data_IF_722493990426
#
_entry.id   IF_722493990426
#
_cell.length_a   1.000
_cell.length_b   1.000
_cell.length_c   1.000
_cell.angle_alpha   90.00
_cell.angle_beta   90.00
_cell.angle_gamma   90.00
#
_symmetry.space_group_name_H-M   'P 1'
#
loop_
_entity.id
_entity.type
_entity.pdbx_description
1 polymer ?
#
# COMPACT_ATOMS: atom_id res chain seq x y z
N UNK A 1 5.90 3.38 -22.31
CA UNK A 1 6.61 2.34 -21.86
C UNK A 1 5.54 2.47 -20.56
N UNK A 2 5.46 1.20 -20.06
CA UNK A 2 4.44 1.16 -18.63
C UNK A 2 4.28 2.18 -17.58
N UNK A 3 5.56 2.23 -17.34
CA UNK A 3 5.55 3.63 -16.32
C UNK A 3 5.16 4.47 -17.02
N UNK A 4 5.60 5.32 -17.78
CA UNK A 4 4.91 6.27 -18.62
C UNK A 4 3.33 6.22 -19.34
N UNK A 5 2.43 5.09 -19.23
CA UNK A 5 1.08 5.05 -19.49
C UNK A 5 0.48 5.10 -18.23
N UNK A 6 1.09 4.77 -17.11
CA UNK A 6 0.96 4.99 -15.65
C UNK A 6 0.77 6.77 -14.70
N UNK A 7 1.64 6.84 -15.74
CA UNK A 7 1.74 8.50 -15.21
C UNK A 7 0.93 9.50 -15.86
N UNK A 8 0.51 9.00 -17.26
CA UNK A 8 -0.56 9.37 -17.90
C UNK A 8 -2.30 9.41 -17.02
N UNK A 9 -1.84 8.02 -16.97
CA UNK A 9 -3.37 7.66 -16.05
C UNK A 9 -3.43 8.56 -14.70
N UNK A 10 -2.32 9.11 -13.87
CA UNK A 10 -2.57 9.66 -12.89
C UNK A 10 -2.17 10.88 -13.53
N UNK A 11 -2.73 11.98 -14.45
CA UNK A 11 -1.95 13.19 -14.21
C UNK A 11 -3.24 13.51 -14.85
N UNK A 12 -4.21 12.15 -15.85
CA UNK A 12 -5.62 12.49 -16.61
C UNK A 12 -6.44 12.74 -15.48
N UNK A 13 -6.07 12.00 -14.29
CA UNK A 13 -7.02 11.85 -12.79
C UNK A 13 -6.71 13.06 -11.56
N UNK A 14 -5.37 14.00 -12.42
CA UNK A 14 -5.50 15.02 -11.43
C UNK A 14 -4.64 14.63 -10.44
N UNK A 15 -3.96 13.52 -10.08
CA UNK A 15 -3.10 13.24 -8.97
C UNK A 15 -1.68 13.91 -9.46
N UNK A 16 -0.96 14.48 -8.20
CA UNK A 16 0.33 14.91 -8.10
C UNK A 16 1.16 13.83 -7.39
N UNK A 17 2.08 13.40 -8.23
CA UNK A 17 3.25 12.68 -8.33
C UNK A 17 4.22 12.76 -8.05
N UNK A 18 5.38 11.50 -7.86
CA UNK A 18 7.33 11.89 -7.99
C UNK A 18 7.64 10.06 -8.18
N UNK A 19 9.00 10.41 -8.78
CA UNK A 19 9.26 8.85 -9.14
C UNK A 19 10.30 8.35 -7.92
N UNK A 20 10.64 6.98 -7.71
CA UNK A 20 11.55 6.68 -7.15
C UNK A 20 12.14 5.18 -7.74
N UNK A 21 13.08 4.90 -8.23
CA UNK A 21 13.28 3.47 -8.19
C UNK A 21 13.90 2.52 -6.93
N UNK A 22 12.67 1.51 -6.18
CA UNK A 22 12.97 1.37 -5.08
C UNK A 22 11.80 0.11 -4.45
N UNK A 23 11.48 0.20 -3.77
CA UNK A 23 10.26 -0.41 -3.21
C UNK A 23 9.07 0.16 -3.54
N UNK A 24 8.94 1.33 -4.39
CA UNK A 24 8.17 1.53 -5.01
C UNK A 24 8.27 2.76 -6.03
N UNK A 25 7.84 2.90 -7.29
CA UNK A 25 8.54 3.18 -8.79
C UNK A 25 7.26 4.92 -8.47
N UNK A 26 6.61 4.53 -7.98
CA UNK A 26 5.50 5.97 -8.13
C UNK A 26 4.51 6.49 -6.78
N UNK A 27 5.30 7.16 -6.01
CA UNK A 27 3.92 7.78 -4.73
C UNK A 27 3.26 8.74 -5.25
N UNK A 28 1.80 8.63 -5.43
CA UNK A 28 1.27 9.63 -5.75
C UNK A 28 0.09 9.80 -4.53
N UNK A 29 -0.53 11.41 -5.21
CA UNK A 29 -1.62 11.75 -3.99
C UNK A 29 -2.34 12.42 -4.94
N UNK A 30 -3.97 12.58 -4.25
CA UNK A 30 -4.93 13.45 -4.58
C UNK A 30 -5.60 13.65 -3.47
N UNK A 31 -6.35 12.87 -3.14
CA UNK A 31 -7.05 12.62 -1.63
C UNK A 31 -6.46 11.80 -0.61
N UNK A 32 -5.90 10.50 -0.74
CA UNK A 32 -5.13 9.58 0.18
C UNK A 32 -3.43 9.55 -1.03
N UNK A 33 -2.43 8.99 -0.55
CA UNK A 33 -1.49 8.55 -0.49
C UNK A 33 -1.50 7.17 -1.59
N UNK A 34 -0.91 6.91 -2.75
CA UNK A 34 -0.89 5.66 -3.05
C UNK A 34 0.89 5.49 -3.51
N UNK A 35 1.35 4.52 -3.36
CA UNK A 35 2.68 3.65 -3.43
C UNK A 35 2.19 2.61 -4.54
N UNK A 36 3.04 2.68 -6.16
CA UNK A 36 2.68 2.18 -6.94
C UNK A 36 4.22 1.60 -7.35
N UNK A 37 4.11 -0.09 -7.32
CA UNK A 37 5.42 -0.39 -8.00
C UNK A 37 4.89 -1.22 -9.02
N UNK A 38 5.80 -0.95 -9.63
CA UNK A 38 5.45 -0.68 -11.81
C UNK A 38 6.16 -2.15 -12.12
N UNK A 39 5.77 -3.19 -12.72
CA UNK A 39 6.57 -4.22 -13.26
C UNK A 39 5.61 -4.71 -14.28
N UNK A 40 6.57 -4.69 -15.44
CA UNK A 40 6.10 -6.20 -16.46
C UNK A 40 5.74 -6.96 -16.43
N UNK A 41 6.26 -7.99 -15.65
CA UNK A 41 5.98 -9.07 -15.09
C UNK A 41 6.35 -8.91 -13.68
N UNK A 42 5.01 -9.03 -12.91
CA UNK A 42 4.60 -9.15 -11.34
C UNK A 42 5.34 -10.38 -10.45
N UNK A 43 5.97 -11.34 -11.33
CA UNK A 43 6.76 -12.51 -10.98
C UNK A 43 8.07 -12.65 -10.53
N UNK A 44 8.76 -10.67 -10.76
CA UNK A 44 9.97 -10.25 -10.30
C UNK A 44 9.67 -9.25 -9.37
N UNK A 45 8.35 -9.13 -9.12
CA UNK A 45 8.69 -8.81 -7.40
C UNK A 45 9.52 -9.80 -5.85
N UNK A 46 10.34 -8.40 -5.44
CA UNK A 46 11.03 -10.03 -4.61
C UNK A 46 10.22 -9.37 -3.23
N UNK A 47 10.37 -10.45 -2.14
CA UNK A 47 9.62 -10.08 -1.00
C UNK A 47 10.15 -8.72 0.13
N UNK A 48 11.82 -8.78 -0.19
CA UNK A 48 12.40 -7.50 0.07
C UNK A 48 11.57 -6.24 0.12
N UNK A 49 11.52 -6.02 -1.20
CA UNK A 49 10.71 -4.85 -1.82
C UNK A 49 9.46 -4.54 -1.30
N UNK A 50 7.94 -6.14 -1.20
CA UNK A 50 7.49 -5.96 -0.74
C UNK A 50 7.13 -5.92 0.94
N UNK A 51 8.15 -6.47 1.58
CA UNK A 51 8.09 -5.91 3.20
C UNK A 51 8.15 -3.98 2.97
N UNK A 52 9.35 -3.54 2.48
CA UNK A 52 9.71 -2.19 2.47
C UNK A 52 8.37 -1.55 2.03
N UNK A 53 7.79 -1.93 1.15
CA UNK A 53 6.88 -1.58 0.45
C UNK A 53 5.78 -0.94 1.28
N UNK A 54 5.35 -2.27 2.35
CA UNK A 54 4.49 -2.59 3.69
C UNK A 54 5.00 -1.49 4.85
N UNK A 55 6.19 -1.95 4.95
CA UNK A 55 5.95 -0.59 5.90
C UNK A 55 5.72 0.61 5.55
N UNK A 56 6.53 1.04 4.46
CA UNK A 56 6.17 2.16 3.95
C UNK A 56 4.93 3.04 4.06
N UNK A 57 3.77 2.11 3.38
CA UNK A 57 2.45 2.27 3.34
C UNK A 57 2.30 2.05 4.39
N UNK A 58 2.27 1.43 5.47
CA UNK A 58 1.51 1.47 6.57
C UNK A 58 1.78 2.59 7.64
N UNK A 59 3.51 3.48 7.53
CA UNK A 59 3.39 4.28 8.42
C UNK A 59 2.81 5.42 7.49
N UNK A 60 2.30 5.84 6.55
CA UNK A 60 2.18 6.85 5.17
C UNK A 60 0.47 6.97 5.55
N UNK A 61 -0.41 5.44 5.93
CA UNK A 61 -1.63 5.45 5.78
C UNK A 61 -1.70 5.30 4.04
N UNK A 62 -0.38 4.91 3.56
CA UNK A 62 -0.54 4.81 1.83
C UNK A 62 -1.02 3.68 1.23
N UNK A 63 -1.94 3.76 -0.14
CA UNK A 63 -2.10 2.28 -0.51
C UNK A 63 -1.55 1.71 -1.55
N UNK A 64 -0.45 0.49 -0.90
CA UNK A 64 0.47 -0.06 -1.66
C UNK A 64 -0.25 -0.87 -2.88
N UNK A 65 0.32 -0.51 -4.50
CA UNK A 65 -0.34 -1.53 -5.40
C UNK A 65 0.56 -1.85 -5.95
N UNK A 66 1.04 -3.21 -6.47
CA UNK A 66 1.54 -3.31 -7.69
C UNK A 66 1.00 -3.58 -9.12
N UNK A 67 1.40 -2.49 -10.32
CA UNK A 67 0.69 -2.31 -11.19
C UNK A 67 1.69 -3.38 -12.60
N UNK A 68 1.34 -4.18 -12.91
CA UNK A 68 1.94 -4.86 -13.81
C UNK A 68 0.65 -5.57 -15.18
N UNK A 69 1.41 -6.20 -16.01
CA UNK A 69 1.25 -6.87 -17.82
C UNK A 69 1.02 -8.15 -17.72
N UNK A 70 1.88 -8.80 -17.01
CA UNK A 70 1.83 -10.76 -16.79
C UNK A 70 1.89 -10.84 -15.79
N UNK A 71 2.23 -12.55 -15.50
CA UNK A 71 2.69 -13.15 -14.83
C UNK A 71 3.93 -14.14 -15.79
N UNK A 72 4.51 -14.91 -15.26
CA UNK A 72 5.92 -15.90 -16.11
C UNK A 72 4.35 -16.56 -16.82
N UNK A 73 3.23 -16.33 -16.34
CA UNK A 73 2.39 -17.77 -17.43
C UNK A 73 1.37 -17.06 -17.71
N UNK A 74 1.44 -16.22 -17.62
CA UNK A 74 -0.38 -15.62 -18.11
C UNK A 74 -0.29 -14.07 -18.50
N UNK A 75 -1.05 -12.88 -19.27
CA UNK A 75 -1.56 -12.03 -18.63
C UNK A 75 -2.39 -11.48 -17.92
N UNK A 76 -2.37 -10.39 -16.88
CA UNK A 76 -3.16 -9.66 -16.24
C UNK A 76 -4.33 -9.88 -16.63
N UNK A 77 -5.48 -10.52 -16.12
CA UNK A 77 -6.90 -9.57 -16.63
C UNK A 77 -7.17 -8.30 -15.92
N UNK A 78 -7.99 -7.94 -16.83
CA UNK A 78 -8.78 -6.89 -16.00
C UNK A 78 -9.95 -7.34 -15.06
N UNK A 79 -9.92 -6.19 -14.08
CA UNK A 79 -11.10 -6.41 -12.96
C UNK A 79 -10.72 -7.24 -11.95
N UNK A 80 -8.98 -7.63 -12.02
CA UNK A 80 -9.34 -8.93 -10.70
C UNK A 80 -8.28 -8.46 -10.20
N UNK A 81 -8.28 -8.75 -8.69
CA UNK A 81 -6.90 -8.23 -8.19
C UNK A 81 -6.67 -9.43 -7.62
N UNK A 82 -5.14 -9.73 -8.43
CA UNK A 82 -3.90 -10.69 -7.46
C UNK A 82 -3.57 -10.28 -6.47
N UNK A 83 -2.59 -11.29 -5.63
CA UNK A 83 -1.78 -11.12 -4.70
C UNK A 83 -0.65 -11.26 -5.08
N UNK A 84 0.58 -10.81 -4.33
CA UNK A 84 1.88 -10.96 -4.46
C UNK A 84 2.27 -10.37 -3.05
N UNK A 85 2.88 -11.39 -2.49
CA UNK A 85 3.28 -10.77 -0.59
C UNK A 85 2.22 -10.02 0.31
N UNK A 86 1.19 -10.38 -0.12
CA UNK A 86 -0.06 -9.80 0.46
C UNK A 86 -0.32 -8.35 -0.12
N UNK A 87 0.25 -7.49 -1.01
CA UNK A 87 -0.19 -6.71 -1.68
C UNK A 87 -0.65 -6.60 -2.93
N UNK A 88 -1.81 -6.02 -2.83
CA UNK A 88 -2.90 -5.88 -4.31
C UNK A 88 -2.16 -5.75 -6.05
N UNK A 89 -2.67 -6.56 -6.71
CA UNK A 89 -1.37 -6.20 -8.00
C UNK A 89 -2.64 -6.69 -9.20
N UNK A 90 -2.64 -5.52 -9.99
CA UNK A 90 -3.86 -5.67 -10.48
C UNK A 90 -2.69 -5.17 -12.00
N UNK A 91 -3.61 -5.16 -13.09
CA UNK A 91 -3.32 -4.70 -14.73
C UNK A 91 -3.80 -3.10 -14.85
N UNK A 92 -3.13 -2.08 -15.53
CA UNK A 92 -2.92 -1.18 -15.24
C UNK A 92 -4.45 -0.43 -16.14
N UNK A 93 -5.36 -1.07 -16.94
CA UNK A 93 -6.85 -0.93 -17.17
C UNK A 93 -7.27 -1.24 -15.36
N UNK A 94 -7.31 -1.79 -15.05
CA UNK A 94 -7.77 -2.40 -13.39
C UNK A 94 -7.51 -0.96 -12.45
N UNK A 95 -6.39 -0.48 -12.25
CA UNK A 95 -5.81 0.96 -11.40
C UNK A 95 -6.61 1.65 -12.15
N UNK A 96 -6.99 2.11 -13.59
CA UNK A 96 -7.52 3.25 -13.92
C UNK A 96 -9.09 3.33 -13.29
N UNK A 97 -9.72 1.70 -13.54
CA UNK A 97 -11.08 1.62 -12.74
C UNK A 97 -11.16 1.85 -11.47
N UNK A 98 -10.27 1.49 -10.65
CA UNK A 98 -10.01 2.22 -9.05
C UNK A 98 -9.71 3.26 -9.25
N UNK A 99 -9.10 4.13 -9.70
CA UNK A 99 -8.85 5.51 -9.70
C UNK A 99 -10.36 5.88 -10.15
N UNK A 100 -11.17 5.70 -10.94
CA UNK A 100 -12.65 6.15 -11.03
C UNK A 100 -13.28 6.01 -10.08
N UNK A 101 -13.21 5.40 -9.25
CA UNK A 101 -13.92 4.36 -7.96
C UNK A 101 -14.72 2.85 -8.18
N UNK A 102 -13.91 2.23 -9.48
CA UNK A 102 -14.49 1.07 -9.42
C UNK A 102 -13.79 0.12 -8.90
N UNK A 103 -14.43 -0.57 -7.96
CA UNK A 103 -13.35 -1.73 -7.45
C UNK A 103 -13.56 -2.96 -7.97
N UNK A 104 -13.04 -3.94 -8.38
CA UNK A 104 -12.90 -5.14 -8.71
C UNK A 104 -13.67 -6.10 -7.29
N UNK A 105 -14.59 -6.88 -8.07
CA UNK A 105 -15.17 -7.51 -6.76
C UNK A 105 -14.57 -9.26 -7.26
N UNK A 106 -13.55 -9.56 -7.71
CA UNK A 106 -12.70 -10.79 -7.87
C UNK A 106 -11.24 -10.55 -7.64
N UNK A 107 -10.63 -11.83 -6.38
CA UNK A 107 -9.76 -12.13 -6.03
C UNK A 107 -8.97 -13.47 -6.61
N UNK A 108 -7.91 -13.02 -7.20
CA UNK A 108 -7.41 -14.10 -7.48
C UNK A 108 -6.29 -14.65 -6.55
N UNK A 109 -6.35 -15.99 -6.12
CA UNK A 109 -5.15 -16.33 -4.74
C UNK A 109 -4.78 -18.00 -5.13
N UNK A 110 -3.65 -18.25 -4.96
CA UNK A 110 -3.33 -19.25 -4.77
C UNK A 110 -4.21 -20.58 -5.23
N UNK A 111 -4.39 -20.36 -6.53
CA UNK A 111 -4.97 -21.80 -7.38
C UNK A 111 -6.35 -21.42 -7.56
N UNK A 112 -6.95 -20.56 -7.17
CA UNK A 112 -8.42 -20.02 -7.13
C UNK A 112 -8.76 -18.53 -7.65
N UNK A 113 -10.19 -18.16 -8.29
CA UNK A 113 -10.83 -17.20 -8.31
C UNK A 113 -12.10 -17.05 -6.87
N UNK A 114 -11.94 -16.14 -6.23
CA UNK A 114 -12.62 -15.52 -4.88
C UNK A 114 -13.30 -14.50 -5.47
N UNK A 115 -14.32 -14.10 -4.72
CA UNK A 115 -15.57 -12.92 -4.29
C UNK A 115 -15.72 -12.49 -2.62
N UNK A 116 -16.45 -11.85 -2.29
CA UNK A 116 -16.77 -11.38 -1.58
C UNK A 116 -18.30 -11.11 -1.80
N UNK A 117 -19.55 -11.87 -0.79
CA UNK A 117 -20.82 -11.40 -1.37
C UNK A 117 -21.54 -10.91 0.02
N UNK A 118 -22.54 -10.04 -0.06
CA UNK A 118 -22.97 -9.18 1.12
C UNK A 118 -23.96 -10.50 1.81
N UNK A 119 -23.81 -10.22 3.06
CA UNK A 119 -24.47 -11.61 3.82
C UNK A 119 -26.05 -11.24 3.94
N UNK A 120 -26.39 -10.09 4.26
CA UNK A 120 -27.88 -9.57 4.11
C UNK A 120 -29.00 -10.06 3.26
N UNK A 121 -27.87 -9.26 1.92
CA UNK A 121 -28.76 -9.48 0.52
C UNK A 121 -28.66 -11.04 -0.13
N UNK A 122 -27.92 -11.47 0.46
CA UNK A 122 -27.84 -13.14 1.06
C UNK A 122 -29.16 -13.90 0.96
N UNK A 123 -29.21 -13.52 2.03
CA UNK A 123 -30.31 -14.20 2.54
C UNK A 123 -31.66 -13.68 2.39
N UNK A 124 -31.97 -12.33 2.20
CA UNK A 124 -32.87 -11.71 1.43
C UNK A 124 -32.89 -12.17 0.33
N UNK A 125 -32.78 -12.12 -0.62
CA UNK A 125 -32.59 -12.80 -2.15
C UNK A 125 -33.03 -14.22 -2.10
N UNK A 126 -32.56 -14.90 -0.71
CA UNK A 126 -32.95 -16.57 -0.79
C UNK A 126 -34.65 -16.66 -0.20
N UNK A 127 -34.76 -15.53 0.68
CA UNK A 127 -36.17 -15.25 1.02
C UNK A 127 -36.71 -15.37 0.36
N UNK A 128 -37.14 -14.04 -0.51
CA UNK A 128 -37.51 -13.70 -1.49
C UNK A 128 -38.09 -14.59 -2.66
N UNK A 129 -37.32 -15.52 -2.91
CA UNK A 129 -37.86 -16.63 -3.91
C UNK A 129 -38.00 -17.67 -3.16
N UNK A 130 -38.55 -18.03 -2.35
CA UNK A 130 -38.67 -19.07 -1.12
C UNK A 130 -37.98 -20.21 -0.99
N UNK A 131 -36.73 -19.84 -1.12
CA UNK A 131 -35.50 -21.37 -1.32
C UNK A 131 -35.30 -21.17 0.31
N UNK A 132 -35.31 -22.86 1.01
CA UNK A 132 -34.43 -22.87 1.91
C UNK A 132 -32.85 -23.01 2.04
N UNK A 133 -32.25 -22.94 3.00
CA UNK A 133 -30.76 -22.60 3.18
C UNK A 133 -30.03 -23.94 1.96
N UNK A 134 -30.98 -25.58 2.73
CA UNK A 134 -30.86 -26.55 1.63
C UNK A 134 -31.22 -26.69 0.34
N UNK A 135 -31.86 -26.28 0.12
CA UNK A 135 -32.61 -25.83 -1.71
C UNK A 135 -31.59 -24.80 -2.29
N UNK A 136 -31.09 -23.89 -1.88
CA UNK A 136 -29.90 -22.81 -2.05
C UNK A 136 -28.49 -23.85 -2.47
N UNK A 137 -28.48 -24.14 -1.32
CA UNK A 137 -27.32 -25.43 -1.43
C UNK A 137 -27.42 -26.20 -2.20
N UNK A 138 -27.86 -27.12 -2.67
CA UNK A 138 -28.64 -27.42 -3.35
C UNK A 138 -28.41 -27.21 -5.07
N UNK A 139 -28.81 -26.08 -5.39
CA UNK A 139 -28.94 -25.79 -6.77
C UNK A 139 -27.27 -25.38 -7.03
N UNK A 140 -26.70 -24.71 -5.97
CA UNK A 140 -25.28 -24.14 -5.98
C UNK A 140 -24.03 -25.33 -6.07
N UNK A 141 -24.76 -25.74 -5.90
CA UNK A 141 -23.63 -27.35 -5.92
C UNK A 141 -22.53 -27.39 -4.17
N UNK A 142 -23.34 -26.55 -3.23
CA UNK A 142 -22.01 -26.18 -1.83
C UNK A 142 -23.08 -27.34 -0.71
N UNK A 143 -22.53 -26.69 0.58
CA UNK A 143 -23.13 -27.76 1.90
C UNK A 143 -24.32 -26.27 2.54
N UNK A 144 -25.43 -26.74 2.86
CA UNK A 144 -25.98 -25.94 4.04
C UNK A 144 -25.11 -24.93 5.00
N UNK A 145 -24.12 -25.96 5.89
CA UNK A 145 -22.96 -25.13 6.41
C UNK A 145 -22.79 -23.93 5.67
N UNK A 146 -22.22 -24.47 4.38
CA UNK A 146 -21.59 -22.88 3.32
C UNK A 146 -22.22 -22.00 3.15
N UNK A 147 -23.96 -21.89 3.03
CA UNK A 147 -24.63 -21.00 2.99
C UNK A 147 -25.07 -20.39 3.71
N UNK A 148 -25.40 -20.79 5.13
CA UNK A 148 -25.46 -20.60 6.62
C UNK A 148 -23.87 -19.50 6.64
N UNK A 149 -22.83 -20.14 6.70
CA UNK A 149 -21.92 -19.22 6.84
C UNK A 149 -22.08 -18.38 6.29
N UNK A 150 -22.25 -18.10 4.93
CA UNK A 150 -22.22 -17.23 4.08
C UNK A 150 -23.04 -15.87 4.30
N UNK A 151 -24.10 -16.43 4.56
CA UNK A 151 -25.66 -15.25 5.30
C UNK A 151 -25.15 -15.00 6.90
N UNK A 152 -24.43 -15.40 7.27
CA UNK A 152 -23.38 -14.61 8.89
C UNK A 152 -22.73 -14.50 9.16
N UNK A 153 -21.86 -13.94 7.37
CA UNK A 153 -20.86 -13.67 8.15
C UNK A 153 -20.31 -13.37 6.54
N UNK A 154 -19.58 -11.89 6.22
CA UNK A 154 -18.70 -11.43 5.19
C UNK A 154 -17.45 -12.39 4.98
N UNK A 155 -17.56 -13.29 3.96
CA UNK A 155 -16.49 -14.34 4.12
C UNK A 155 -16.39 -14.60 2.12
N UNK A 156 -14.98 -14.75 1.55
CA UNK A 156 -14.85 -14.91 1.08
C UNK A 156 -15.19 -16.98 -0.26
N UNK A 157 -16.19 -16.71 -0.88
CA UNK A 157 -16.33 -18.07 -1.41
C UNK A 157 -15.97 -18.00 -2.55
N UNK A 158 -15.63 -19.31 -3.41
CA UNK A 158 -15.32 -19.46 -4.55
C UNK A 158 -15.92 -18.60 -5.86
N UNK A 159 -15.24 -18.19 -6.62
CA UNK A 159 -16.01 -17.57 -7.86
C UNK A 159 -17.19 -18.33 -8.50
N UNK A 160 -16.58 -18.78 -8.59
CA UNK A 160 -17.94 -19.88 -9.41
C UNK A 160 -19.45 -20.21 -8.71
N UNK A 161 -19.11 -20.30 -7.27
CA UNK A 161 -20.17 -20.50 -6.60
C UNK A 161 -20.87 -18.93 -6.00
N UNK A 162 -20.22 -18.04 -6.59
CA UNK A 162 -20.97 -16.43 -6.50
C UNK A 162 -21.47 -16.80 -7.47
N UNK A 163 -21.45 -16.67 -8.47
CA UNK A 163 -22.15 -16.33 -9.43
C UNK A 163 -23.32 -17.79 -9.78
N UNK A 164 -23.51 -18.87 -9.82
CA UNK A 164 -24.21 -19.80 -9.43
C UNK A 164 -25.35 -18.97 -8.51
N UNK A 165 -24.97 -18.66 -7.44
CA UNK A 165 -25.61 -17.94 -6.46
C UNK A 165 -26.65 -17.06 -7.40
N UNK A 166 -25.83 -16.19 -7.70
CA UNK A 166 -26.36 -14.64 -7.90
C UNK A 166 -27.51 -15.52 -9.66
N UNK A 167 -27.16 -16.37 -10.52
CA UNK A 167 -28.02 -16.49 -11.39
C UNK A 167 -29.24 -17.40 -10.82
N UNK A 168 -28.84 -18.22 -9.77
CA UNK A 168 -30.15 -19.17 -8.75
C UNK A 168 -31.42 -18.00 -8.45
N UNK A 169 -30.92 -16.59 -7.73
CA UNK A 169 -31.43 -15.64 -7.02
C UNK A 169 -31.71 -14.92 -7.57
N UNK A 170 -31.25 -14.72 -9.25
CA UNK A 170 -31.57 -13.70 -10.29
C UNK A 170 -31.04 -11.83 -9.54
N UNK A 171 -29.95 -12.14 -8.89
CA UNK A 171 -29.55 -10.39 -8.14
C UNK A 171 -27.92 -10.72 -7.79
N UNK A 172 -27.45 -9.35 -8.20
CA UNK A 172 -26.28 -9.46 -7.69
C UNK A 172 -25.58 -9.63 -6.26
N UNK A 173 -24.86 -10.19 -5.99
CA UNK A 173 -24.74 -10.65 -4.46
C UNK A 173 -22.75 -10.05 -4.27
N UNK A 174 -22.08 -10.32 -5.52
CA UNK A 174 -20.88 -9.87 -5.03
C UNK A 174 -20.82 -7.96 -5.00
N UNK A 175 -19.97 -7.89 -3.92
CA UNK A 175 -19.32 -6.78 -3.30
C UNK A 175 -17.61 -6.26 -4.12
N UNK A 176 -17.97 -5.02 -4.01
CA UNK A 176 -16.28 -4.50 -4.29
C UNK A 176 -15.37 -4.92 -3.13
N UNK A 177 -14.42 -5.41 -3.22
CA UNK A 177 -12.97 -6.07 -2.71
C UNK A 177 -11.93 -4.34 -2.25
N UNK A 178 -11.84 -4.60 -0.78
CA UNK A 178 -11.20 -3.81 -0.47
C UNK A 178 -9.82 -3.92 -0.89
N UNK A 179 -8.76 -3.02 -1.19
CA UNK A 179 -7.21 -3.38 -1.25
C UNK A 179 -6.91 -3.15 -0.18
N UNK A 180 -6.65 -4.24 0.33
CA UNK A 180 -5.62 -4.55 1.81
C UNK A 180 -4.66 -4.95 2.24
N UNK A 181 -3.78 -4.89 2.67
CA UNK A 181 -2.23 -5.37 2.83
C UNK A 181 -2.19 -5.90 4.21
N UNK A 182 -1.24 -6.94 4.41
CA UNK A 182 -1.09 -7.27 5.87
C UNK A 182 -0.27 -6.25 6.46
N UNK A 183 -0.19 -6.57 7.59
CA UNK A 183 1.56 -5.72 7.95
C UNK A 183 2.76 -6.38 8.25
N UNK A 184 3.41 -5.39 7.46
CA UNK A 184 5.29 -5.29 7.25
C UNK A 184 5.98 -6.02 8.49
N UNK A 185 6.57 -6.88 8.62
CA UNK A 185 7.79 -7.09 9.76
C UNK A 185 8.29 -5.95 10.15
N UNK A 186 8.76 -5.90 11.38
CA UNK A 186 9.75 -4.72 11.66
C UNK A 186 11.27 -4.97 11.11
N UNK A 187 11.82 -3.90 10.50
CA UNK A 187 12.88 -3.25 9.60
C UNK A 187 13.52 -3.13 10.90
N UNK A 188 15.02 -3.95 10.98
CA UNK A 188 15.98 -3.02 11.64
C UNK A 188 17.16 -2.13 11.09
N UNK A 189 17.46 -1.27 11.96
CA UNK A 189 18.62 -0.41 11.41
C UNK A 189 19.64 -1.38 10.57
N UNK A 190 20.38 -0.98 10.00
CA UNK A 190 21.29 -1.27 9.27
C UNK A 190 22.97 -0.93 9.33
N UNK A 191 23.07 0.03 10.24
CA UNK A 191 24.25 0.80 10.62
C UNK A 191 23.91 0.91 12.22
N UNK A 192 25.26 1.15 12.92
CA UNK A 192 25.22 1.76 14.45
C UNK A 192 24.85 3.53 14.07
N UNK A 193 24.89 4.28 13.68
CA UNK A 193 24.73 5.22 13.06
C UNK A 193 23.19 5.75 13.18
N UNK A 194 22.73 4.62 12.25
CA UNK A 194 21.14 4.86 12.32
C UNK A 194 20.68 4.55 13.57
N UNK A 195 20.76 3.29 14.59
CA UNK A 195 20.89 2.67 15.53
C UNK A 195 20.38 3.74 16.72
N UNK A 196 21.85 4.50 17.02
CA UNK A 196 21.57 5.86 17.92
C UNK A 196 20.78 7.27 17.65
N UNK A 197 20.86 7.74 16.03
CA UNK A 197 20.04 8.43 15.73
C UNK A 197 18.23 8.03 16.39
N UNK A 198 18.49 6.52 16.05
CA UNK A 198 16.80 6.17 16.50
C UNK A 198 16.42 6.49 17.48
N UNK A 199 17.64 5.99 18.05
CA UNK A 199 17.24 6.20 20.16
C UNK A 199 17.04 7.21 20.45
N UNK A 200 17.62 8.18 19.89
CA UNK A 200 17.67 10.08 20.10
C UNK A 200 16.24 10.45 19.87
N UNK A 201 16.06 9.69 18.82
CA UNK A 201 14.42 10.66 18.54
C UNK A 201 13.59 9.66 19.40
N UNK A 202 13.56 8.33 20.07
CA UNK A 202 13.06 7.51 20.69
C UNK A 202 12.79 8.73 22.36
N UNK A 203 14.16 9.05 22.64
CA UNK A 203 13.97 9.29 23.66
C UNK A 203 13.39 11.09 23.26
N UNK A 204 13.59 11.21 22.23
CA UNK A 204 12.75 12.59 21.96
C UNK A 204 10.87 12.48 21.93
N UNK A 205 10.81 11.33 21.79
CA UNK A 205 8.94 10.97 22.18
C UNK A 205 8.50 10.65 20.52
N UNK A 206 9.59 10.43 19.51
CA UNK A 206 9.23 9.57 18.63
C UNK A 206 9.50 8.01 18.64
N UNK A 207 8.14 7.48 18.00
CA UNK A 207 8.43 5.95 17.40
C UNK A 207 9.13 6.12 16.11
N UNK A 208 9.82 5.52 15.94
CA UNK A 208 11.06 5.09 14.44
C UNK A 208 10.89 3.93 14.48
N UNK A 209 10.61 3.89 12.75
CA UNK A 209 10.77 2.57 12.20
C UNK A 209 11.68 2.59 10.87
N UNK A 210 12.08 1.42 10.49
CA UNK A 210 13.23 2.04 9.18
C UNK A 210 12.74 1.05 7.36
N UNK A 211 12.99 1.88 6.71
CA UNK A 211 12.73 1.46 5.34
C UNK A 211 13.44 1.48 4.86
N UNK A 212 13.67 0.53 3.52
CA UNK A 212 15.16 0.93 2.48
C UNK A 212 14.59 0.68 1.15
N UNK A 213 15.19 0.55 0.35
CA UNK A 213 14.70 0.81 -1.59
C UNK A 213 13.97 2.32 -1.25
N UNK A 214 14.13 2.78 -0.67
CA UNK A 214 13.44 4.41 -0.41
C UNK A 214 14.29 5.54 -0.78
N UNK A 215 13.88 6.92 -1.06
CA UNK A 215 14.91 7.79 -0.95
C UNK A 215 15.35 8.13 0.53
N UNK A 216 14.67 7.89 1.82
CA UNK A 216 15.14 7.93 2.87
C UNK A 216 15.14 6.67 3.58
N UNK A 217 15.57 6.25 4.66
CA UNK A 217 15.83 4.98 5.39
C UNK A 217 14.96 5.32 6.97
N UNK A 218 14.87 6.21 7.58
CA UNK A 218 13.76 6.06 8.54
C UNK A 218 12.88 6.88 8.47
N UNK A 219 11.56 6.69 9.49
CA UNK A 219 10.45 7.33 9.41
C UNK A 219 10.27 7.45 11.37
N UNK A 220 9.72 8.77 11.56
CA UNK A 220 9.66 9.31 12.85
C UNK A 220 8.13 9.83 13.32
N UNK A 221 7.47 9.17 13.87
CA UNK A 221 6.10 9.48 14.12
C UNK A 221 5.79 10.02 16.08
N UNK A 222 4.75 10.87 15.82
CA UNK A 222 4.49 11.22 17.33
C UNK A 222 2.87 12.02 16.92
N UNK A 223 2.80 10.71 17.54
CA UNK A 223 1.02 11.18 17.35
C UNK A 223 0.51 11.80 15.93
N UNK A 224 -0.01 12.34 15.41
CA UNK A 224 -0.65 12.65 14.01
C UNK A 224 0.93 13.54 13.54
N UNK A 225 1.54 13.77 13.86
CA UNK A 225 3.32 14.17 13.38
C UNK A 225 3.91 12.99 12.80
N UNK A 226 4.34 13.24 11.18
CA UNK A 226 5.21 12.42 10.99
C UNK A 226 6.41 12.92 10.13
N UNK A 227 7.67 12.60 10.26
CA UNK A 227 8.55 12.47 10.03
C UNK A 227 9.37 11.66 8.89
N UNK A 228 9.78 12.07 7.80
CA UNK A 228 10.61 11.11 6.58
C UNK A 228 12.35 11.75 6.86
N UNK A 229 13.24 10.80 7.02
CA UNK A 229 14.54 11.27 7.22
C UNK A 229 15.00 10.06 6.75
N UNK A 230 16.09 10.68 6.12
CA UNK A 230 17.77 10.38 5.40
C UNK A 230 18.70 10.23 6.96
N UNK A 231 19.15 9.22 7.19
CA UNK A 231 19.81 9.09 8.14
C UNK A 231 21.10 8.73 7.84
N UNK A 232 22.45 8.97 7.38
CA UNK A 232 23.68 8.23 6.82
C UNK A 232 24.89 8.89 7.06
N UNK A 233 26.09 8.55 7.00
CA UNK A 233 27.37 9.24 7.38
C UNK A 233 27.86 9.59 5.98
N UNK A 234 26.94 8.91 4.80
CA UNK A 234 27.98 8.99 3.55
C UNK A 234 27.38 10.27 2.99
N UNK A 235 28.02 11.37 2.89
CA UNK A 235 27.51 12.44 1.53
C UNK A 235 27.15 12.38 0.59
N UNK A 236 28.06 11.61 0.03
CA UNK A 236 27.35 11.20 -1.34
C UNK A 236 26.20 10.34 -1.73
N UNK A 237 25.83 9.74 -0.60
CA UNK A 237 24.65 9.20 -0.54
C UNK A 237 23.23 10.31 -0.19
N UNK A 238 23.30 11.07 0.56
CA UNK A 238 22.55 11.94 0.98
C UNK A 238 22.69 12.96 -0.07
N UNK A 239 23.50 13.45 -0.74
CA UNK A 239 23.10 14.48 -1.92
C UNK A 239 22.35 13.79 -2.79
N UNK A 240 22.52 12.30 -3.62
CA UNK A 240 22.27 11.68 -4.56
C UNK A 240 20.36 11.33 -3.81
N UNK A 241 20.27 11.07 -2.58
CA UNK A 241 18.85 10.90 -2.35
C UNK A 241 17.96 12.82 -2.38
N UNK A 242 18.76 13.71 -1.82
CA UNK A 242 17.82 15.01 -1.53
C UNK A 242 16.68 15.27 -2.88
N UNK A 243 16.98 15.08 -4.08
CA UNK A 243 15.79 15.29 -5.23
C UNK A 243 14.84 14.51 -4.97
N UNK A 244 15.03 13.85 -4.60
CA UNK A 244 13.74 12.41 -4.69
C UNK A 244 12.99 12.57 -3.14
N UNK A 245 14.13 13.04 -2.00
CA UNK A 245 13.36 13.41 -0.60
C UNK A 245 12.52 14.50 -0.86
N UNK A 246 12.74 15.78 -1.57
CA UNK A 246 12.27 16.95 -1.68
C UNK A 246 11.08 16.59 -2.26
N UNK A 247 10.62 16.09 -3.71
CA UNK A 247 9.83 15.60 -4.58
C UNK A 247 8.69 14.79 -3.24
N UNK A 248 9.32 13.88 -3.41
CA UNK A 248 8.14 12.95 -2.46
C UNK A 248 7.60 13.76 -0.95
N UNK A 249 8.10 14.57 -0.25
CA UNK A 249 7.82 15.55 0.76
C UNK A 249 6.65 16.50 -0.15
N UNK A 250 7.35 17.51 -1.13
CA UNK A 250 6.35 18.02 -1.45
C UNK A 250 4.79 16.95 -2.15
N UNK A 251 4.91 16.18 -2.36
CA UNK A 251 3.64 15.09 -3.02
C UNK A 251 3.07 14.61 -2.19
N UNK A 252 4.07 14.00 -1.00
CA UNK A 252 2.86 13.54 -0.14
C UNK A 252 2.58 14.32 1.71
N UNK A 253 2.92 15.72 1.24
CA UNK A 253 3.11 16.49 2.30
C UNK A 253 3.33 15.98 3.99
N UNK A 254 4.44 15.53 3.53
CA UNK A 254 5.35 14.90 4.90
C UNK A 254 6.63 16.08 4.89
N UNK A 255 7.14 16.05 6.07
CA UNK A 255 7.98 16.70 6.74
C UNK A 255 9.44 15.72 6.63
N UNK A 256 10.18 16.38 5.96
CA UNK A 256 11.69 15.72 5.50
C UNK A 256 12.48 16.53 6.31
N UNK A 257 13.13 15.52 6.59
CA UNK A 257 14.81 15.80 7.59
C UNK A 257 15.68 14.91 7.22
N UNK A 258 16.96 15.76 6.76
CA UNK A 258 18.50 14.98 6.84
C UNK A 258 18.96 14.90 8.45
N UNK A 259 19.47 13.54 8.54
CA UNK A 259 20.18 13.55 9.92
C UNK A 259 21.77 12.69 9.34
N UNK A 260 23.05 13.97 9.58
CA UNK A 260 24.46 13.47 9.11
C UNK A 260 25.36 14.25 10.00
N UNK A 261 26.70 13.68 10.05
CA UNK A 261 27.65 14.34 10.75
C UNK A 261 28.78 15.34 9.21
N UNK A 262 28.03 14.98 8.06
CA UNK A 262 28.94 15.43 7.19
C UNK A 262 28.18 16.97 6.57
N UNK A 263 28.87 17.93 6.06
CA UNK A 263 28.58 19.32 6.00
C UNK A 263 27.67 18.96 4.47
N UNK A 264 26.54 19.38 4.59
CA UNK A 264 25.57 19.56 3.43
C UNK A 264 24.79 20.39 2.91
N UNK A 265 24.75 21.23 2.06
CA UNK A 265 24.18 22.04 1.38
C UNK A 265 22.69 21.73 0.68
N UNK A 266 21.98 21.86 1.43
CA UNK A 266 20.50 21.80 0.91
C UNK A 266 19.43 22.75 1.48
N UNK A 267 18.38 22.62 0.65
CA UNK A 267 16.78 23.40 1.45
C UNK A 267 16.73 22.52 2.55
N UNK A 268 16.65 20.69 2.39
CA UNK A 268 15.68 20.20 3.86
C UNK A 268 16.66 20.48 5.12
N UNK A 269 15.97 20.52 6.40
CA UNK A 269 16.64 20.94 7.57
C UNK A 269 17.66 19.81 7.68
N UNK A 270 19.00 20.30 8.10
CA UNK A 270 19.73 19.23 8.46
C UNK A 270 20.04 19.13 10.17
N UNK A 271 20.18 17.80 10.46
CA UNK A 271 21.20 17.74 12.05
C UNK A 271 21.86 17.07 11.76
N UNK A 272 22.98 17.21 12.93
CA UNK A 272 24.15 16.37 13.24
C UNK A 272 23.63 15.61 14.39
N UNK A 273 24.39 14.53 14.38
CA UNK A 273 23.98 13.39 15.47
C UNK A 273 24.92 14.26 17.54
N UNK A 274 25.36 15.40 17.24
CA UNK A 274 25.48 16.05 18.26
C UNK A 274 24.87 17.01 18.66
N UNK A 275 23.92 17.21 18.38
CA UNK A 275 22.76 18.50 17.84
C UNK A 275 21.66 17.74 18.49
N UNK A 276 21.74 16.33 18.34
CA UNK A 276 20.31 15.66 19.29
C UNK A 276 20.07 15.44 20.17
N UNK A 277 21.11 15.07 21.40
CA UNK A 277 21.21 15.36 23.03
C UNK A 277 20.27 16.61 23.54
N UNK A 278 19.10 16.04 24.37
CA UNK A 278 18.60 17.57 24.95
C UNK A 278 17.65 17.98 24.25
N UNK A 279 17.30 18.06 22.58
CA UNK A 279 15.97 18.21 21.75
C UNK A 279 15.03 17.80 22.46
N UNK A 280 13.76 18.34 22.36
CA UNK A 280 12.57 17.77 22.55
C UNK A 280 12.19 17.72 21.19
N UNK A 281 10.74 16.47 21.36
CA UNK A 281 9.93 16.85 19.75
C UNK A 281 8.94 18.00 19.75
N UNK A 282 8.99 19.08 20.00
CA UNK A 282 8.86 20.82 20.20
C UNK A 282 9.64 21.23 19.37
N UNK A 283 10.98 21.10 19.29
CA UNK A 283 11.94 21.85 18.97
C UNK A 283 12.27 21.34 17.20
N UNK A 284 12.28 19.71 16.92
CA UNK A 284 12.26 19.29 16.03
C UNK A 284 10.80 19.71 14.98
N UNK A 285 10.05 20.16 15.43
CA UNK A 285 8.17 20.50 15.09
C UNK A 285 8.74 22.13 14.55
N UNK A 286 9.90 23.14 15.57
CA UNK A 286 10.35 24.60 15.14
C UNK A 286 11.13 24.29 14.24
N UNK A 287 11.96 23.70 13.98
CA UNK A 287 12.56 23.79 12.64
C UNK A 287 12.00 23.42 11.13
N UNK A 288 11.17 22.49 11.48
CA UNK A 288 10.49 22.60 10.04
C UNK A 288 9.25 23.21 9.94
N UNK A 289 8.61 23.87 10.67
CA UNK A 289 8.06 25.25 10.43
C UNK A 289 8.56 26.42 9.47
N UNK A 290 10.10 26.16 9.70
CA UNK A 290 10.44 27.20 9.04
C UNK A 290 11.46 27.08 7.64
N UNK A 291 10.77 25.67 7.28
CA UNK A 291 10.93 25.03 5.79
C UNK A 291 9.98 24.88 5.27
#
# INVERSE_FOLDING_TARGET
MLLNDIEEILEENGYSYCEYNGCFDIAARRESIMLLKVLNNVDSFQEEQANNLKMLSNDLDAKPILVGLNTRREALSDNIIYDRFSIPTVSPKTLENIIHGSLPTILRFRGGMFAEIDPARLKSAREDVGLSQSDLAEKVGITKKSVYEHESKKLKIVYKNAVRMEKTLKTDLMIPLELKMSYAAKIKPRSIFEGKISQNFRRMGFATDFVYQSPFNMIAKEKSFMLISDVDEKKNRIQKNLPYISEFSHVTKKSAIVVTNEEIICDIPTLREDELPGLKSRDIRKLLKRW
#
